data_IF_732353464283
#
_entry.id   IF_732353464283
#
_cell.length_a   1.000
_cell.length_b   1.000
_cell.length_c   1.000
_cell.angle_alpha   90.00
_cell.angle_beta   90.00
_cell.angle_gamma   90.00
#
_symmetry.space_group_name_H-M   'P 1'
#
loop_
_entity.id
_entity.type
_entity.pdbx_description
1 polymer ?
#
# COMPACT_ATOMS: atom_id res chain seq x y z
N UNK A 1 -9.02 22.86 28.06
CA UNK A 1 -9.21 23.90 26.72
C UNK A 1 -9.06 22.78 25.59
N UNK A 2 -10.31 23.30 24.59
CA UNK A 2 -10.12 22.98 23.52
C UNK A 2 -9.06 23.30 22.58
N UNK A 3 -8.72 22.46 21.69
CA UNK A 3 -7.57 23.21 20.95
C UNK A 3 -8.02 22.60 19.38
N UNK A 4 -7.69 23.36 18.67
CA UNK A 4 -8.01 23.32 17.25
C UNK A 4 -6.81 23.24 16.49
N UNK A 5 -6.97 21.50 15.38
CA UNK A 5 -5.28 21.47 14.60
C UNK A 5 -6.06 21.24 12.92
N UNK A 6 -5.19 22.09 11.89
CA UNK A 6 -5.61 21.90 10.46
C UNK A 6 -5.07 20.62 10.40
N UNK A 7 -5.35 19.58 9.79
CA UNK A 7 -4.26 18.59 9.41
C UNK A 7 -4.47 18.85 7.92
N UNK A 8 -3.58 17.62 6.78
CA UNK A 8 -3.22 17.86 5.52
C UNK A 8 -4.15 16.52 4.85
N UNK A 9 -4.31 16.12 3.68
CA UNK A 9 -4.69 15.36 3.09
C UNK A 9 -4.48 14.16 3.48
N UNK A 10 -3.44 13.71 3.62
CA UNK A 10 -3.00 12.49 3.93
C UNK A 10 -3.34 12.18 5.81
N UNK A 11 -3.15 12.91 6.36
CA UNK A 11 -3.53 12.85 7.64
C UNK A 11 -5.04 12.53 7.72
N UNK A 12 -5.36 13.44 6.90
CA UNK A 12 -7.26 12.93 6.62
C UNK A 12 -7.68 11.20 6.52
N UNK A 13 -6.58 11.28 5.27
CA UNK A 13 -7.18 10.12 4.76
C UNK A 13 -6.58 8.74 5.85
N UNK A 14 -5.82 8.97 6.71
CA UNK A 14 -5.26 8.07 7.98
C UNK A 14 -6.19 8.17 8.84
N UNK A 15 -6.75 9.23 8.75
CA UNK A 15 -8.10 9.47 10.48
C UNK A 15 -9.30 8.55 9.63
N UNK A 16 -9.47 8.63 7.84
CA UNK A 16 -10.57 7.48 7.59
C UNK A 16 -10.18 6.39 7.49
N UNK A 17 -8.85 5.61 7.24
CA UNK A 17 -8.38 4.43 7.24
C UNK A 17 -8.25 3.75 8.55
N UNK A 18 -8.19 4.78 9.56
CA UNK A 18 -8.43 4.08 11.13
C UNK A 18 -9.89 3.74 11.35
N UNK A 19 -10.55 4.30 10.85
CA UNK A 19 -12.04 4.55 11.57
C UNK A 19 -12.96 3.58 10.46
N UNK A 20 -12.67 3.23 9.20
CA UNK A 20 -13.59 2.11 8.88
C UNK A 20 -12.79 0.95 8.94
N UNK A 21 -11.44 0.78 9.68
CA UNK A 21 -10.71 -0.28 10.30
C UNK A 21 -9.96 -0.93 9.11
N UNK A 22 -10.26 0.18 7.97
CA UNK A 22 -8.65 -0.51 6.73
C UNK A 22 -7.17 -0.77 8.03
N UNK A 23 -6.75 -0.31 8.83
CA UNK A 23 -5.76 -0.21 9.27
C UNK A 23 -5.69 -0.61 11.38
N UNK A 24 -6.91 -1.63 11.03
CA UNK A 24 -6.60 -2.42 12.74
C UNK A 24 -5.85 -2.80 12.65
N UNK A 25 -5.00 -3.27 13.91
CA UNK A 25 -5.73 -2.96 15.09
C UNK A 25 -5.38 -1.90 15.35
N UNK A 26 -5.00 -0.36 14.78
CA UNK A 26 -5.01 0.76 15.23
C UNK A 26 -6.08 1.46 15.34
N UNK A 27 -6.92 1.88 16.38
CA UNK A 27 -7.84 2.80 17.09
C UNK A 27 -7.57 4.46 16.93
N UNK A 28 -6.17 4.84 16.91
CA UNK A 28 -5.82 6.16 16.22
C UNK A 28 -4.29 6.34 16.02
N UNK A 29 -4.08 7.58 16.31
CA UNK A 29 -2.48 7.75 15.89
C UNK A 29 -1.50 6.40 17.39
N UNK A 30 -0.16 6.44 16.45
CA UNK A 30 0.32 5.84 17.69
C UNK A 30 1.06 6.55 19.32
N UNK A 31 0.69 6.21 20.04
CA UNK A 31 1.84 6.86 21.71
C UNK A 31 3.16 6.68 21.10
N UNK A 32 3.83 6.80 22.04
CA UNK A 32 5.57 6.89 22.31
C UNK A 32 6.24 5.50 22.42
N UNK A 33 5.20 4.81 23.03
CA UNK A 33 5.24 3.54 23.67
C UNK A 33 4.78 2.32 22.07
N UNK A 34 4.19 2.23 21.55
CA UNK A 34 4.06 1.70 19.89
C UNK A 34 4.44 2.49 19.09
N UNK A 35 4.66 3.76 18.97
CA UNK A 35 5.70 4.09 18.11
C UNK A 35 6.94 3.56 18.37
N UNK A 36 7.83 3.62 19.47
CA UNK A 36 8.91 3.16 19.48
C UNK A 36 9.43 1.90 19.31
N UNK A 37 7.80 1.14 19.88
CA UNK A 37 7.79 -0.34 18.99
C UNK A 37 7.81 -1.05 18.23
N UNK A 38 6.84 -0.04 17.21
CA UNK A 38 6.58 -0.30 15.47
C UNK A 38 8.17 0.13 15.16
N UNK A 39 9.23 1.11 15.62
CA UNK A 39 10.09 1.50 14.78
C UNK A 39 11.65 0.47 15.29
N UNK A 40 11.34 -0.12 16.17
CA UNK A 40 12.19 -1.06 16.37
C UNK A 40 12.45 -2.47 16.00
N UNK A 41 11.04 -3.17 16.54
CA UNK A 41 10.43 -4.14 16.64
C UNK A 41 9.33 -4.79 15.43
N UNK A 42 8.97 -4.15 14.44
CA UNK A 42 7.79 -3.64 13.43
C UNK A 42 6.67 -4.66 13.96
N UNK A 43 5.99 -3.87 15.41
CA UNK A 43 4.92 -4.53 16.66
C UNK A 43 4.65 -3.65 16.88
N UNK A 44 3.65 -3.69 17.68
CA UNK A 44 3.04 -2.75 18.94
C UNK A 44 3.23 -3.13 19.84
N UNK A 45 3.00 -2.31 21.02
CA UNK A 45 3.64 -2.60 22.55
C UNK A 45 2.84 -3.93 22.62
N UNK A 46 1.71 -4.25 22.39
CA UNK A 46 0.90 -5.55 22.74
C UNK A 46 1.88 -6.40 21.88
N UNK A 47 2.72 -6.78 21.17
CA UNK A 47 2.97 -7.74 20.23
C UNK A 47 2.57 -7.59 18.99
N UNK A 48 1.23 -7.14 18.85
CA UNK A 48 0.88 -7.34 16.92
C UNK A 48 1.74 -6.70 16.08
N UNK A 49 1.48 -7.45 15.13
CA UNK A 49 2.66 -6.99 14.02
C UNK A 49 1.88 -6.09 13.30
N UNK A 50 3.03 -4.51 13.26
CA UNK A 50 2.41 -3.35 12.68
C UNK A 50 4.16 -2.82 12.17
N UNK A 51 3.89 -2.18 10.99
CA UNK A 51 5.44 -2.42 10.19
C UNK A 51 5.11 -1.08 9.96
N UNK A 52 4.20 -0.06 9.78
CA UNK A 52 4.50 1.31 9.31
C UNK A 52 3.74 2.62 10.53
N UNK A 53 4.54 3.36 11.11
CA UNK A 53 4.10 4.36 12.00
C UNK A 53 3.44 5.42 11.69
N UNK A 54 1.90 5.15 12.05
CA UNK A 54 0.75 5.55 11.93
C UNK A 54 1.20 7.18 13.08
N UNK A 55 1.45 8.61 12.53
CA UNK A 55 1.19 9.33 13.50
C UNK A 55 0.65 10.57 12.75
N UNK A 56 0.24 11.66 13.92
CA UNK A 56 0.01 13.39 14.00
C UNK A 56 1.19 13.57 14.37
N UNK A 57 1.71 14.61 13.59
CA UNK A 57 2.72 15.66 13.75
C UNK A 57 1.70 16.61 14.02
N UNK A 58 2.44 17.33 14.63
CA UNK A 58 1.83 18.54 15.02
C UNK A 58 2.99 19.83 15.16
N UNK A 59 2.93 21.55 14.72
CA UNK A 59 3.61 21.89 15.32
C UNK A 59 3.74 22.36 16.44
N UNK A 60 4.90 22.98 17.42
CA UNK A 60 5.26 23.20 18.69
C UNK A 60 4.66 23.78 19.90
N UNK A 61 3.38 24.96 18.88
CA UNK A 61 2.75 25.47 19.88
C UNK A 61 1.77 24.59 20.15
N UNK A 62 0.67 24.00 19.31
CA UNK A 62 0.08 22.50 19.38
C UNK A 62 0.13 21.67 20.60
N UNK A 63 1.62 20.91 20.15
CA UNK A 63 2.02 20.18 21.10
C UNK A 63 2.29 20.87 22.74
N UNK A 64 2.98 22.06 22.73
CA UNK A 64 2.64 22.25 24.50
C UNK A 64 1.31 22.82 24.67
N UNK A 65 0.41 22.94 24.25
CA UNK A 65 -1.01 23.18 24.45
C UNK A 65 -1.90 22.02 24.88
N UNK A 66 -1.61 20.68 24.05
CA UNK A 66 -2.14 19.60 23.49
C UNK A 66 -1.78 18.88 24.96
N UNK A 67 -1.03 19.11 25.75
CA UNK A 67 -0.21 18.21 27.24
C UNK A 67 -1.01 18.33 28.73
N UNK A 68 -1.89 19.63 28.23
CA UNK A 68 -2.64 20.00 29.49
C UNK A 68 -4.32 20.06 29.06
N UNK A 69 -4.15 19.26 27.45
CA UNK A 69 -5.68 18.91 26.88
C UNK A 69 -5.96 17.62 26.80
N UNK A 70 -7.20 17.56 27.02
CA UNK A 70 -7.75 15.63 26.57
C UNK A 70 -7.60 15.79 25.58
N UNK A 71 -7.98 16.70 24.81
CA UNK A 71 -8.91 16.10 23.72
C UNK A 71 -8.21 17.54 22.40
N UNK A 72 -7.77 16.92 21.07
CA UNK A 72 -7.72 17.55 20.06
C UNK A 72 -8.50 17.67 18.43
N UNK A 73 -9.61 18.30 18.50
CA UNK A 73 -10.24 19.50 17.31
C UNK A 73 -9.49 19.03 16.25
N UNK A 74 -9.43 17.64 15.28
CA UNK A 74 -9.42 18.04 13.61
C UNK A 74 -9.78 18.69 12.81
N UNK A 75 -9.11 19.46 12.11
CA UNK A 75 -9.96 20.37 10.58
C UNK A 75 -9.38 19.90 9.59
N UNK A 76 -10.07 20.07 8.44
CA UNK A 76 -9.39 19.87 6.98
C UNK A 76 -10.61 20.88 6.58
N UNK A 77 -9.74 21.71 5.98
CA UNK A 77 -10.52 22.94 5.10
C UNK A 77 -11.05 23.91 5.93
N UNK A 78 -10.32 23.65 6.97
CA UNK A 78 -11.50 24.86 8.04
C UNK A 78 -12.82 23.93 8.76
N UNK A 79 -13.31 23.13 8.13
CA UNK A 79 -14.52 21.96 8.08
C UNK A 79 -13.96 21.12 9.12
N UNK A 80 -14.46 20.81 10.61
CA UNK A 80 -14.69 20.00 11.88
C UNK A 80 -14.59 18.33 11.06
N UNK A 81 -13.74 17.67 11.15
CA UNK A 81 -13.80 16.34 10.75
C UNK A 81 -13.73 15.48 12.05
N UNK A 82 -13.45 15.74 13.48
CA UNK A 82 -13.55 14.73 14.38
C UNK A 82 -12.49 15.52 15.33
N UNK A 83 -11.95 14.02 15.97
CA UNK A 83 -11.00 14.71 17.24
C UNK A 83 -10.40 13.67 17.74
N UNK A 84 -9.04 13.79 18.51
CA UNK A 84 -8.10 12.26 19.17
C UNK A 84 -8.17 13.00 20.40
N UNK A 85 -8.34 11.75 20.69
CA UNK A 85 -8.32 11.84 22.40
C UNK A 85 -6.99 11.82 22.89
N UNK A 86 -6.20 12.73 23.50
CA UNK A 86 -4.86 13.01 23.68
C UNK A 86 -5.06 11.32 25.01
N UNK A 87 -3.66 10.56 24.50
CA UNK A 87 -2.89 9.73 25.33
C UNK A 87 -1.53 10.27 26.01
N UNK A 88 -0.88 10.81 24.72
CA UNK A 88 0.45 11.13 24.79
C UNK A 88 0.88 11.88 24.01
N UNK A 89 1.85 13.12 24.27
CA UNK A 89 2.63 13.77 23.53
C UNK A 89 4.44 14.12 23.81
N UNK A 90 4.58 13.60 22.63
CA UNK A 90 6.15 12.96 22.60
C UNK A 90 6.96 13.55 21.71
N UNK A 91 8.11 13.23 21.43
CA UNK A 91 8.94 14.29 20.39
C UNK A 91 9.62 12.86 19.94
N UNK A 92 10.15 12.77 18.74
CA UNK A 92 10.64 11.65 18.01
C UNK A 92 11.82 12.44 17.16
N UNK A 93 12.91 11.34 17.34
CA UNK A 93 13.91 11.07 16.72
C UNK A 93 14.24 11.08 15.08
N UNK A 94 13.71 11.89 14.13
CA UNK A 94 13.21 11.94 12.68
C UNK A 94 14.45 11.28 12.01
N UNK A 95 15.81 11.64 12.04
CA UNK A 95 16.65 11.03 11.31
C UNK A 95 17.49 9.61 11.64
N UNK A 96 17.30 9.20 12.95
CA UNK A 96 17.17 7.81 13.40
C UNK A 96 16.38 6.77 13.21
N UNK A 97 15.04 7.20 12.91
CA UNK A 97 13.90 6.93 12.99
C UNK A 97 13.93 6.61 11.24
N UNK A 98 14.22 7.13 10.63
CA UNK A 98 13.90 7.18 9.06
C UNK A 98 15.13 6.14 8.54
N UNK A 99 16.22 6.16 9.01
CA UNK A 99 17.15 4.81 8.93
C UNK A 99 17.07 3.57 9.28
N UNK A 100 15.71 3.45 10.10
CA UNK A 100 15.23 2.29 10.52
C UNK A 100 14.13 1.94 10.04
N UNK A 101 13.38 2.67 9.12
CA UNK A 101 12.04 2.47 8.11
C UNK A 101 12.40 2.22 6.79
N UNK A 102 13.41 3.40 6.51
CA UNK A 102 13.97 3.03 4.91
C UNK A 102 15.28 2.82 4.86
N UNK A 103 15.88 2.32 5.79
CA UNK A 103 17.42 1.95 5.41
C UNK A 103 18.43 3.45 5.15
N UNK A 104 17.81 4.22 4.87
CA UNK A 104 18.60 5.29 4.38
C UNK A 104 18.07 6.55 5.44
N UNK A 105 18.61 7.62 5.53
CA UNK A 105 18.10 9.16 5.59
C UNK A 105 18.32 10.14 4.83
N UNK A 106 18.87 9.61 3.51
CA UNK A 106 19.09 9.99 2.09
C UNK A 106 17.77 10.91 1.36
N UNK A 107 17.57 12.19 1.32
CA UNK A 107 16.37 12.94 0.69
C UNK A 107 16.04 12.37 -0.60
N UNK A 108 16.91 11.89 -1.39
CA UNK A 108 16.89 11.35 -2.67
C UNK A 108 15.97 10.65 -2.93
N UNK A 109 15.64 9.86 -1.49
CA UNK A 109 14.61 8.59 -1.23
C UNK A 109 13.33 9.16 -1.31
N UNK A 110 12.07 8.80 -1.67
CA UNK A 110 10.83 10.07 -1.96
C UNK A 110 10.01 10.02 -0.43
N UNK A 111 10.14 8.72 0.04
CA UNK A 111 9.59 8.43 1.75
C UNK A 111 10.24 8.99 2.61
N UNK A 112 11.65 9.61 2.43
CA UNK A 112 12.37 10.11 3.28
C UNK A 112 12.21 11.87 2.90
N UNK A 113 12.08 12.20 1.94
CA UNK A 113 12.02 13.32 1.35
C UNK A 113 10.75 13.74 2.26
N UNK A 114 9.46 13.22 1.94
CA UNK A 114 8.11 13.52 2.52
C UNK A 114 8.48 13.58 4.27
N UNK A 115 8.62 12.56 4.76
CA UNK A 115 9.03 12.53 6.18
C UNK A 115 9.49 13.48 6.91
N UNK A 116 10.93 13.80 6.02
CA UNK A 116 11.72 14.73 7.67
C UNK A 116 11.21 15.98 6.90
N UNK A 117 9.95 16.78 6.40
CA UNK A 117 9.23 17.90 6.63
C UNK A 117 8.74 17.51 7.44
N UNK A 118 8.18 16.88 8.01
CA UNK A 118 7.21 16.64 9.01
C UNK A 118 8.09 17.23 10.54
N UNK A 119 7.05 17.88 11.65
CA UNK A 119 7.62 18.35 12.62
C UNK A 119 8.44 16.71 13.43
N UNK A 120 9.10 17.20 14.63
CA UNK A 120 9.08 15.88 15.25
C UNK A 120 8.58 15.94 16.55
N UNK A 121 7.48 16.83 16.36
CA UNK A 121 6.19 16.34 18.10
C UNK A 121 4.94 16.18 17.36
N UNK A 122 5.22 14.84 18.00
CA UNK A 122 3.54 13.37 17.68
C UNK A 122 2.31 13.94 18.95
N UNK A 123 1.27 13.75 18.86
CA UNK A 123 -0.21 13.52 19.30
C UNK A 123 -0.23 12.08 18.96
N UNK A 124 -0.02 11.22 20.16
CA UNK A 124 -0.93 9.68 20.24
C UNK A 124 -1.86 9.58 20.73
N UNK A 125 -3.08 9.14 20.68
CA UNK A 125 -4.08 8.78 21.23
C UNK A 125 -5.62 8.34 20.30
N UNK A 126 -7.00 7.71 20.26
CA UNK A 126 -7.48 7.30 20.11
C UNK A 126 -8.44 7.87 18.94
N UNK A 127 -8.66 8.09 17.80
CA UNK A 127 -9.50 9.33 16.84
C UNK A 127 -10.71 8.42 17.00
N UNK A 128 -11.67 9.88 16.55
CA UNK A 128 -13.36 9.82 16.35
C UNK A 128 -13.37 10.62 14.98
N UNK A 129 -14.13 10.04 13.99
CA UNK A 129 -14.43 11.20 12.82
C UNK A 129 -15.54 11.20 12.84
N UNK A 130 -16.09 12.39 12.72
CA UNK A 130 -17.94 12.91 13.45
C UNK A 130 -17.76 13.28 12.09
N UNK A 131 -17.91 13.72 10.94
CA UNK A 131 -17.92 13.67 9.52
C UNK A 131 -18.52 12.43 8.97
N UNK A 132 -19.65 11.57 8.82
CA UNK A 132 -19.72 10.20 8.07
C UNK A 132 -19.89 10.75 6.80
N UNK A 133 -19.64 12.14 6.24
CA UNK A 133 -19.72 12.19 4.58
C UNK A 133 -18.29 11.49 3.93
N UNK A 134 -17.13 11.69 5.14
CA UNK A 134 -15.86 11.59 4.65
C UNK A 134 -15.56 10.08 4.20
N UNK A 135 -17.02 9.54 4.51
CA UNK A 135 -16.77 7.84 4.10
C UNK A 135 -17.73 7.24 3.15
N UNK A 136 -17.91 7.75 2.56
CA UNK A 136 -18.73 7.68 1.43
C UNK A 136 -17.88 7.51 -0.20
N UNK A 137 -17.90 6.42 -0.72
CA UNK A 137 -17.26 5.85 -2.21
C UNK A 137 -15.32 5.82 -1.35
N UNK A 138 -15.55 5.78 0.06
CA UNK A 138 -14.81 4.66 0.93
C UNK A 138 -14.69 3.41 0.64
N UNK A 139 -13.06 2.93 0.43
CA UNK A 139 -13.09 1.21 0.82
C UNK A 139 -13.16 0.73 2.11
N UNK A 140 -14.82 0.24 1.93
CA UNK A 140 -14.92 -0.63 3.45
C UNK A 140 -14.98 -1.64 3.45
N UNK A 141 -14.32 -2.12 4.64
CA UNK A 141 -13.76 -3.63 4.84
C UNK A 141 -14.99 -4.36 5.18
N UNK A 142 -16.23 -4.28 6.16
CA UNK A 142 -17.22 -4.66 6.58
C UNK A 142 -17.94 -5.39 4.94
N UNK A 143 -18.23 -3.70 4.03
CA UNK A 143 -19.27 -4.42 2.92
C UNK A 143 -18.20 -5.20 2.23
N UNK A 144 -16.75 -4.83 1.70
CA UNK A 144 -15.39 -6.06 1.06
C UNK A 144 -16.13 -7.21 1.29
N UNK A 145 -16.05 -7.49 2.99
CA UNK A 145 -16.11 -8.98 3.19
C UNK A 145 -17.60 -9.51 3.44
N UNK A 146 -18.81 -9.32 3.31
CA UNK A 146 -20.20 -8.97 2.73
C UNK A 146 -19.95 -9.95 1.46
N UNK A 147 -19.38 -8.76 0.65
CA UNK A 147 -19.62 -9.02 -0.60
C UNK A 147 -19.17 -10.53 -1.05
N UNK A 148 -17.45 -10.89 -0.34
CA UNK A 148 -16.62 -11.74 -0.40
C UNK A 148 -17.95 -13.60 0.10
N UNK A 149 -18.14 -12.75 1.47
CA UNK A 149 -19.21 -14.01 1.92
C UNK A 149 -20.52 -14.27 0.95
N UNK A 150 -20.99 -13.22 -0.08
CA UNK A 150 -22.53 -13.41 -0.72
C UNK A 150 -22.09 -13.82 -2.07
N UNK A 151 -20.52 -13.99 -2.55
CA UNK A 151 -19.69 -14.48 -3.64
C UNK A 151 -19.73 -16.08 -3.32
N UNK A 152 -19.81 -16.43 -1.88
CA UNK A 152 -19.08 -17.80 -1.30
C UNK A 152 -17.52 -18.16 -1.85
N UNK A 153 -16.89 -17.17 -1.60
CA UNK A 153 -15.79 -17.07 -1.95
C UNK A 153 -14.97 -17.51 -0.20
N UNK A 154 -14.12 -18.29 -0.17
CA UNK A 154 -13.83 -18.73 0.97
C UNK A 154 -11.94 -18.18 1.04
N UNK A 155 -11.07 -18.23 -0.06
CA UNK A 155 -9.75 -18.08 -0.69
C UNK A 155 -9.93 -16.84 -1.56
N UNK A 156 -9.40 -15.93 -0.66
CA UNK A 156 -9.24 -14.50 -1.64
C UNK A 156 -7.90 -14.04 -2.23
N UNK A 157 -7.00 -13.81 -2.95
CA UNK A 157 -5.66 -13.28 -2.78
C UNK A 157 -5.78 -11.69 -3.16
N UNK A 158 -5.13 -11.42 -2.35
CA UNK A 158 -5.02 -9.48 -2.81
C UNK A 158 -4.08 -9.35 -3.59
N UNK A 159 -4.23 -8.94 -4.57
CA UNK A 159 -2.73 -8.05 -5.33
C UNK A 159 -3.07 -6.45 -5.18
N UNK A 160 -1.49 -5.66 -4.78
CA UNK A 160 -1.86 -4.34 -4.85
C UNK A 160 -0.87 -4.16 -5.94
N UNK A 161 -1.12 -3.09 -6.53
CA UNK A 161 -0.07 -2.06 -7.48
C UNK A 161 -0.42 -0.83 -7.48
N UNK A 162 0.67 0.04 -7.85
CA UNK A 162 0.80 1.66 -8.58
C UNK A 162 0.64 2.01 -9.61
N UNK A 163 1.11 0.23 -10.80
CA UNK A 163 1.20 0.50 -12.23
C UNK A 163 0.20 0.15 -12.45
N UNK A 164 -0.19 0.51 -14.04
CA UNK A 164 -0.87 -0.08 -14.97
C UNK A 164 -0.48 -1.44 -15.13
N UNK A 165 -1.41 -2.37 -15.56
CA UNK A 165 -1.86 -3.66 -15.85
C UNK A 165 -0.61 -4.15 -17.00
N UNK A 166 0.47 -4.77 -17.02
CA UNK A 166 1.07 -5.29 -17.88
C UNK A 166 0.99 -7.30 -17.61
N UNK A 167 2.01 -8.13 -18.76
CA UNK A 167 1.71 -9.39 -18.81
C UNK A 167 2.52 -10.07 -17.36
N UNK A 168 3.59 -9.09 -17.04
CA UNK A 168 4.03 -9.76 -16.04
C UNK A 168 2.90 -9.91 -14.12
N UNK A 169 2.20 -8.76 -14.20
CA UNK A 169 1.28 -8.64 -13.51
C UNK A 169 0.10 -9.74 -13.85
N UNK A 170 -0.31 -10.04 -14.86
CA UNK A 170 -1.55 -10.65 -15.03
C UNK A 170 -0.80 -11.95 -15.59
N UNK A 171 0.42 -12.55 -15.15
CA UNK A 171 0.78 -13.63 -14.88
C UNK A 171 0.77 -14.13 -13.37
N UNK A 172 1.50 -13.19 -12.97
CA UNK A 172 1.47 -13.23 -10.79
C UNK A 172 -0.02 -13.55 -10.58
N UNK A 173 -1.16 -12.46 -11.15
CA UNK A 173 -2.70 -12.80 -10.83
C UNK A 173 -3.26 -13.94 -11.26
N UNK A 174 -3.32 -14.36 -12.19
CA UNK A 174 -3.31 -15.87 -12.52
C UNK A 174 -2.50 -17.45 -12.26
N UNK A 175 -1.09 -17.15 -11.35
CA UNK A 175 -0.68 -18.06 -10.33
C UNK A 175 -1.52 -17.60 -8.95
N UNK A 176 -1.81 -16.75 -8.76
CA UNK A 176 -2.65 -16.60 -7.47
C UNK A 176 -4.33 -17.29 -7.43
N UNK A 177 -5.04 -17.47 -8.64
CA UNK A 177 -5.73 -18.02 -9.27
C UNK A 177 -6.06 -19.38 -9.41
N UNK A 178 -4.75 -19.78 -9.25
CA UNK A 178 -4.35 -21.18 -9.12
C UNK A 178 -4.34 -21.75 -7.88
N UNK A 179 -4.50 -20.98 -7.09
CA UNK A 179 -4.36 -21.27 -5.67
C UNK A 179 -5.39 -20.87 -4.64
N UNK A 180 -6.02 -19.78 -4.88
CA UNK A 180 -7.25 -18.91 -4.23
C UNK A 180 -8.77 -19.45 -5.27
N UNK A 181 -9.98 -19.52 -4.75
CA UNK A 181 -10.82 -19.27 -5.20
C UNK A 181 -11.01 -17.82 -5.91
N UNK A 182 -10.46 -17.09 -5.67
CA UNK A 182 -11.03 -15.40 -5.89
C UNK A 182 -9.79 -14.55 -6.11
N UNK A 183 -9.79 -13.30 -6.74
CA UNK A 183 -8.50 -12.49 -6.94
C UNK A 183 -9.08 -11.22 -7.05
N UNK A 184 -8.88 -10.34 -5.66
CA UNK A 184 -8.91 -9.49 -5.24
C UNK A 184 -7.81 -8.26 -6.12
N UNK A 185 -8.15 -7.19 -6.90
CA UNK A 185 -7.35 -6.05 -7.51
C UNK A 185 -7.28 -4.97 -7.21
N UNK A 186 -6.52 -4.37 -6.17
CA UNK A 186 -7.11 -3.42 -5.29
C UNK A 186 -5.66 -2.89 -5.52
N UNK A 187 -5.54 -1.86 -6.67
CA UNK A 187 -4.42 -0.77 -7.14
C UNK A 187 -4.64 0.35 -5.72
N UNK A 188 -3.57 0.86 -5.31
CA UNK A 188 -2.96 1.90 -4.89
C UNK A 188 -3.52 3.15 -5.49
N UNK A 189 -4.48 4.46 -4.85
CA UNK A 189 -4.79 5.47 -5.17
C UNK A 189 -4.58 6.77 -4.09
N UNK A 190 -4.01 7.84 -4.64
CA UNK A 190 -3.21 8.82 -3.37
C UNK A 190 -1.81 9.15 -3.57
N UNK A 191 -1.54 9.97 -2.67
CA UNK A 191 -0.03 10.25 -3.21
C UNK A 191 1.01 9.42 -3.79
N UNK A 192 1.17 9.65 -4.74
CA UNK A 192 2.21 8.97 -5.15
C UNK A 192 4.00 10.32 -5.83
N UNK A 193 5.00 9.26 -6.09
CA UNK A 193 6.12 10.18 -6.66
C UNK A 193 5.84 10.52 -7.53
N UNK A 194 6.37 11.91 -8.12
CA UNK A 194 6.60 12.07 -9.57
C UNK A 194 7.21 11.23 -10.38
N UNK A 195 6.74 11.21 -11.21
CA UNK A 195 6.90 9.73 -12.93
C UNK A 195 6.81 9.02 -12.61
N UNK A 196 5.62 8.47 -11.31
CA UNK A 196 4.23 7.45 -11.24
C UNK A 196 3.41 7.62 -12.24
N UNK A 197 2.64 6.61 -12.71
CA UNK A 197 1.04 6.75 -13.38
C UNK A 197 0.54 7.75 -12.90
N UNK A 198 -0.60 7.89 -13.32
CA UNK A 198 -1.86 8.89 -12.84
C UNK A 198 -3.44 7.56 -12.62
N UNK A 199 -3.86 8.38 -11.37
CA UNK A 199 -4.41 7.23 -11.06
C UNK A 199 -5.52 6.37 -12.20
N UNK A 200 -6.23 7.16 -13.33
CA UNK A 200 -6.99 6.97 -14.04
C UNK A 200 -6.31 5.90 -14.85
N UNK A 201 -5.21 6.02 -15.08
CA UNK A 201 -4.82 5.26 -15.84
C UNK A 201 -4.43 3.96 -15.57
N UNK A 202 -3.91 3.80 -14.12
CA UNK A 202 -4.26 2.71 -13.36
C UNK A 202 -5.55 2.00 -13.38
N UNK A 203 -6.91 2.62 -13.23
CA UNK A 203 -8.16 2.42 -13.11
C UNK A 203 -8.95 1.45 -14.25
N UNK A 204 -8.75 2.99 -15.53
CA UNK A 204 -8.89 2.09 -16.82
C UNK A 204 -8.10 0.93 -17.20
N UNK A 205 -6.52 0.70 -16.61
CA UNK A 205 -6.20 -0.25 -17.53
C UNK A 205 -6.55 -1.48 -17.00
N UNK A 206 -7.09 -1.53 -15.36
CA UNK A 206 -7.34 -2.55 -14.81
C UNK A 206 -9.09 -2.79 -15.27
N UNK A 207 -10.04 -2.12 -15.56
CA UNK A 207 -10.87 -2.27 -16.19
C UNK A 207 -11.21 -2.92 -17.64
N UNK A 208 -10.48 -2.33 -18.59
CA UNK A 208 -9.77 -2.93 -19.83
C UNK A 208 -9.55 -4.61 -19.73
N UNK A 209 -8.64 -4.40 -18.79
CA UNK A 209 -8.08 -5.82 -18.54
C UNK A 209 -9.40 -7.04 -18.05
N UNK A 210 -10.19 -6.60 -16.93
CA UNK A 210 -11.39 -7.51 -16.16
C UNK A 210 -12.13 -7.66 -17.53
N UNK A 211 -13.09 -6.99 -18.44
CA UNK A 211 -13.71 -6.72 -19.48
C UNK A 211 -13.29 -7.99 -20.84
N UNK A 212 -11.72 -7.89 -20.60
CA UNK A 212 -11.23 -8.74 -21.98
C UNK A 212 -10.64 -9.59 -21.98
N UNK A 213 -10.27 -9.95 -20.59
CA UNK A 213 -9.03 -11.02 -20.44
C UNK A 213 -9.47 -12.10 -19.08
N UNK A 214 -10.19 -10.94 -17.93
CA UNK A 214 -10.51 -12.08 -16.77
C UNK A 214 -12.00 -12.54 -16.69
N UNK A 215 -12.41 -12.64 -17.88
CA UNK A 215 -14.27 -12.69 -18.40
C UNK A 215 -14.71 -13.86 -17.82
N UNK A 216 -15.60 -13.95 -16.98
CA UNK A 216 -16.48 -14.91 -16.44
C UNK A 216 -15.21 -15.77 -14.82
N UNK A 217 -13.99 -14.90 -14.35
CA UNK A 217 -13.52 -15.44 -13.65
C UNK A 217 -14.06 -14.66 -12.37
N UNK A 218 -13.61 -15.59 -10.77
CA UNK A 218 -13.65 -14.64 -9.56
C UNK A 218 -12.65 -13.92 -9.35
N UNK A 219 -12.90 -12.54 -9.57
CA UNK A 219 -12.01 -11.51 -9.80
C UNK A 219 -13.21 -10.03 -8.90
N UNK A 220 -12.92 -9.32 -8.15
CA UNK A 220 -13.35 -8.23 -7.56
C UNK A 220 -12.33 -7.25 -8.17
N UNK A 221 -12.67 -5.90 -8.02
CA UNK A 221 -11.67 -4.90 -7.98
C UNK A 221 -12.27 -3.97 -7.49
N UNK A 222 -11.45 -3.14 -6.60
CA UNK A 222 -11.82 -1.40 -5.63
C UNK A 222 -10.40 -0.94 -5.78
N UNK A 223 -10.45 0.28 -5.79
CA UNK A 223 -9.27 0.98 -5.18
C UNK A 223 -8.94 1.38 -3.95
N UNK A 224 -7.65 1.27 -3.37
CA UNK A 224 -7.57 1.62 -1.84
C UNK A 224 -7.23 3.21 -1.56
N UNK A 225 -7.27 4.03 -1.13
CA UNK A 225 -7.38 5.48 -1.49
C UNK A 225 -6.16 5.33 0.19
N UNK A 226 -4.80 5.30 -0.16
CA UNK A 226 -3.69 5.75 0.72
C UNK A 226 -2.42 6.13 0.11
N UNK A 227 -1.89 6.90 0.95
CA UNK A 227 -0.22 7.44 0.72
C UNK A 227 0.72 6.49 0.11
N UNK A 228 1.61 5.81 -0.90
CA UNK A 228 2.50 5.24 -0.99
C UNK A 228 3.51 5.76 0.33
N UNK A 229 4.23 4.99 0.91
CA UNK A 229 5.27 5.26 1.63
C UNK A 229 7.02 4.91 1.16
N UNK A 230 6.75 3.69 0.35
CA UNK A 230 8.27 3.69 -0.41
C UNK A 230 9.13 2.90 0.55
N UNK A 231 8.79 2.21 1.67
CA UNK A 231 8.75 1.73 2.80
C UNK A 231 9.47 0.04 2.38
N UNK A 232 9.73 -0.39 1.28
CA UNK A 232 9.74 -1.27 0.81
C UNK A 232 9.55 -2.91 1.45
N UNK A 233 10.14 -3.52 1.96
CA UNK A 233 9.80 -4.66 2.80
C UNK A 233 8.92 -4.20 4.11
N UNK A 234 9.06 -3.00 4.84
CA UNK A 234 7.72 -3.29 5.87
C UNK A 234 6.61 -2.42 5.16
N UNK A 235 6.70 -1.87 4.27
CA UNK A 235 5.26 -1.79 3.58
C UNK A 235 4.53 -2.89 2.73
N UNK A 236 5.26 -3.97 2.19
CA UNK A 236 4.88 -4.98 1.85
C UNK A 236 3.88 -5.77 2.90
N UNK A 237 4.50 -5.73 4.47
CA UNK A 237 3.54 -6.69 5.13
C UNK A 237 2.62 -5.62 5.64
N UNK A 238 2.93 -4.03 5.88
CA UNK A 238 1.53 -3.09 5.95
C UNK A 238 0.43 -3.39 4.84
N UNK A 239 0.60 -3.50 3.92
CA UNK A 239 0.15 -3.68 2.60
C UNK A 239 -0.89 -5.65 3.01
N UNK A 240 0.04 -6.70 2.95
CA UNK A 240 -0.74 -7.86 3.72
C UNK A 240 -1.89 -7.51 4.64
N UNK A 241 -1.38 -6.87 5.98
CA UNK A 241 -2.15 -6.48 7.15
C UNK A 241 -3.51 -5.80 6.68
N UNK A 242 -3.12 -4.68 5.98
CA UNK A 242 -4.55 -4.41 5.27
C UNK A 242 -5.03 -4.81 4.41
N UNK A 243 -4.96 -5.66 3.88
CA UNK A 243 -6.04 -6.95 2.51
C UNK A 243 -6.56 -7.77 3.71
N UNK A 244 -5.88 -8.54 4.56
CA UNK A 244 -6.41 -8.91 6.01
C UNK A 244 -7.28 -8.40 5.92
N UNK A 245 -7.50 -7.05 6.04
CA UNK A 245 -8.51 -6.48 7.07
C UNK A 245 -9.88 -6.59 6.25
N UNK A 246 -9.20 -6.45 4.88
CA UNK A 246 -10.38 -6.08 3.47
C UNK A 246 -11.38 -7.49 3.52
N UNK A 247 -10.35 -8.58 4.50
CA UNK A 247 -11.20 -9.72 3.94
C UNK A 247 -10.06 -11.01 3.12
N UNK A 248 -9.29 -10.59 2.51
CA UNK A 248 -8.47 -11.31 1.83
C UNK A 248 -7.56 -12.43 2.89
N UNK A 249 -7.35 -13.55 2.16
CA UNK A 249 -6.97 -14.83 2.99
C UNK A 249 -5.34 -15.27 2.65
N UNK A 250 -4.92 -14.40 1.23
CA UNK A 250 -3.77 -14.63 1.08
C UNK A 250 -3.49 -13.57 0.03
N UNK A 251 -2.22 -13.13 0.43
CA UNK A 251 -1.57 -11.45 -0.45
C UNK A 251 -0.58 -12.07 -1.19
N UNK A 252 -0.26 -11.59 -2.37
CA UNK A 252 0.58 -11.63 -3.19
C UNK A 252 2.04 -10.57 -3.24
N UNK A 253 3.01 -11.08 -2.58
CA UNK A 253 4.13 -10.18 -2.54
C UNK A 253 4.97 -10.62 -3.88
N UNK A 254 5.83 -9.39 -4.34
CA UNK A 254 6.30 -10.25 -5.75
C UNK A 254 7.70 -9.05 -5.71
N UNK A 255 8.32 -9.20 -6.71
CA UNK A 255 9.81 -8.54 -6.62
C UNK A 255 9.87 -7.47 -6.21
N UNK A 256 10.84 -6.50 -5.25
CA UNK A 256 10.38 -5.63 -4.95
C UNK A 256 9.90 -4.28 -4.29
N UNK A 257 8.55 -5.48 -3.90
CA UNK A 257 7.43 -5.03 -3.48
C UNK A 257 7.81 -3.71 -2.56
N UNK A 258 6.83 -2.65 -2.81
CA UNK A 258 6.53 -0.81 -2.55
C UNK A 258 8.28 -0.82 -2.52
N UNK A 259 9.10 -1.32 -3.19
CA UNK A 259 10.30 -0.46 -3.11
C UNK A 259 10.67 1.21 -4.60
N UNK A 260 11.79 1.32 -3.90
CA UNK A 260 12.25 2.53 -5.06
C UNK A 260 13.71 2.35 -5.36
N UNK A 261 14.08 2.55 -6.79
CA UNK A 261 15.40 2.60 -6.85
C UNK A 261 15.94 1.72 -6.84
N UNK A 262 17.26 1.57 -6.15
CA UNK A 262 18.20 0.80 -5.39
C UNK A 262 18.12 0.50 -3.92
N UNK A 263 17.40 1.20 -3.29
CA UNK A 263 17.39 1.36 -1.82
C UNK A 263 16.72 -0.21 -1.34
N UNK A 264 16.20 -0.77 -1.70
CA UNK A 264 16.20 -2.33 -1.23
C UNK A 264 16.48 -3.49 -1.91
N UNK A 265 16.99 -4.81 -1.60
CA UNK A 265 17.03 -5.78 -2.20
C UNK A 265 15.81 -6.36 -3.00
N UNK A 266 16.60 -7.03 -4.26
CA UNK A 266 15.30 -7.60 -5.12
C UNK A 266 14.05 -8.60 -4.04
N UNK A 267 14.44 -9.13 -3.30
CA UNK A 267 13.60 -9.92 -3.06
C UNK A 267 13.50 -9.77 -1.21
N UNK A 268 13.58 -8.29 -0.93
CA UNK A 268 14.01 -8.17 0.39
C UNK A 268 12.42 -8.44 1.11
N UNK A 269 11.76 -8.18 0.49
CA UNK A 269 10.68 -7.99 0.81
C UNK A 269 10.51 -9.44 1.44
N UNK A 270 10.30 -10.47 0.84
CA UNK A 270 10.45 -11.77 0.87
C UNK A 270 10.83 -12.48 2.13
N UNK A 271 12.14 -11.75 2.28
CA UNK A 271 13.02 -12.33 3.39
C UNK A 271 12.13 -12.22 4.83
N UNK A 272 11.89 -10.61 4.98
CA UNK A 272 11.20 -10.05 5.83
C UNK A 272 9.82 -10.77 6.18
N UNK A 273 8.74 -10.87 5.16
CA UNK A 273 7.79 -11.94 4.93
C UNK A 273 7.87 -12.88 5.89
N UNK A 274 9.21 -13.41 5.68
CA UNK A 274 9.43 -15.05 6.08
C UNK A 274 9.78 -15.26 7.37
N UNK A 275 10.60 -14.26 8.11
CA UNK A 275 11.05 -14.04 9.06
C UNK A 275 10.17 -13.53 10.29
N UNK A 276 8.95 -12.72 9.60
CA UNK A 276 7.88 -12.75 10.42
C UNK A 276 6.88 -13.61 10.70
N UNK A 277 6.34 -14.31 9.64
CA UNK A 277 5.07 -15.19 9.49
C UNK A 277 5.76 -16.66 10.40
N UNK A 278 7.32 -16.53 9.78
CA UNK A 278 8.30 -17.99 11.15
C UNK A 278 7.83 -17.51 12.51
N UNK A 279 7.21 -16.48 13.46
CA UNK A 279 6.90 -15.96 14.69
C UNK A 279 6.12 -15.52 14.82
N UNK A 280 5.11 -15.48 14.07
CA UNK A 280 3.86 -14.47 14.05
C UNK A 280 2.73 -14.87 13.43
N UNK A 281 1.67 -15.29 13.63
CA UNK A 281 0.75 -15.26 13.02
C UNK A 281 -0.06 -13.73 12.21
N UNK A 282 0.39 -13.38 11.13
CA UNK A 282 -0.77 -11.90 10.48
C UNK A 282 -1.67 -12.23 10.51
N UNK A 283 -2.29 -13.28 10.76
CA UNK A 283 -3.90 -13.39 9.91
C UNK A 283 -3.86 -13.57 8.38
N UNK A 284 -2.73 -13.62 7.75
CA UNK A 284 -2.90 -13.95 6.21
C UNK A 284 -1.57 -14.99 5.41
N UNK A 285 -1.66 -15.45 4.43
CA UNK A 285 -1.28 -16.24 3.79
C UNK A 285 -0.33 -15.07 2.73
N UNK A 286 0.86 -15.40 2.95
CA UNK A 286 1.48 -14.64 2.02
C UNK A 286 2.14 -15.37 0.43
N UNK A 287 1.59 -15.15 -0.24
CA UNK A 287 2.23 -15.82 -1.89
C UNK A 287 3.64 -14.88 -2.35
N UNK A 288 4.74 -15.68 -1.69
CA UNK A 288 5.91 -15.10 -2.04
C UNK A 288 6.22 -15.41 -3.68
N UNK A 289 5.99 -15.04 -4.83
CA UNK A 289 6.03 -15.02 -5.93
C UNK A 289 7.39 -14.39 -6.87
N UNK A 290 7.70 -14.95 -7.36
CA UNK A 290 8.91 -14.77 -8.37
C UNK A 290 8.93 -14.06 -9.29
N UNK A 291 9.60 -12.86 -10.14
CA UNK A 291 9.59 -11.98 -10.95
C UNK A 291 9.29 -12.62 -12.20
N UNK A 292 8.21 -12.37 -13.05
CA UNK A 292 7.98 -12.97 -14.12
C UNK A 292 9.00 -12.12 -15.39
N UNK A 293 9.24 -12.97 -16.21
CA UNK A 293 10.07 -12.65 -17.49
C UNK A 293 9.31 -12.98 -18.64
N UNK A 294 9.45 -12.72 -19.74
CA UNK A 294 9.54 -12.93 -20.78
C UNK A 294 10.74 -14.43 -21.80
N UNK A 295 10.34 -15.13 -22.13
CA UNK A 295 11.54 -16.64 -22.51
C UNK A 295 11.38 -16.52 -24.03
N UNK A 296 12.41 -16.22 -24.45
CA UNK A 296 12.21 -16.62 -26.08
C UNK A 296 11.95 -17.50 -26.62
N UNK A 297 12.68 -18.72 -25.73
CA UNK A 297 12.30 -20.57 -26.13
C UNK A 297 11.30 -20.71 -25.73
N UNK A 298 10.46 -20.56 -24.57
CA UNK A 298 9.13 -20.79 -24.24
C UNK A 298 7.94 -20.16 -25.29
N UNK A 299 8.16 -18.96 -25.43
CA UNK A 299 7.14 -17.79 -26.22
C UNK A 299 6.27 -17.75 -25.45
N UNK A 300 6.65 -17.62 -23.92
CA UNK A 300 5.38 -17.19 -23.20
C UNK A 300 5.83 -15.89 -22.10
N UNK A 301 5.48 -15.99 -20.78
CA UNK A 301 5.62 -15.43 -19.97
C UNK A 301 5.84 -16.41 -18.73
N UNK A 302 7.01 -16.62 -17.94
CA UNK A 302 7.66 -17.66 -17.20
C UNK A 302 8.33 -16.95 -15.80
N UNK A 303 8.66 -17.39 -15.06
CA UNK A 303 9.52 -17.26 -13.53
C UNK A 303 10.59 -18.12 -13.37
N UNK A 304 11.48 -17.47 -12.56
CA UNK A 304 13.15 -18.58 -12.33
C UNK A 304 12.33 -20.02 -11.51
N UNK A 305 11.14 -19.95 -11.42
CA UNK A 305 10.67 -21.50 -11.02
C UNK A 305 10.05 -22.71 -12.05
N UNK A 306 9.89 -21.55 -13.12
CA UNK A 306 8.96 -22.14 -14.01
C UNK A 306 9.40 -22.55 -15.47
N UNK A 307 11.03 -21.65 -15.12
CA UNK A 307 11.98 -21.85 -17.22
C UNK A 307 13.20 -22.20 -16.57
N UNK A 308 14.02 -22.76 -16.73
CA UNK A 308 15.39 -22.69 -16.76
C UNK A 308 16.42 -22.65 -18.11
N UNK A 309 15.66 -21.80 -19.37
CA UNK A 309 16.34 -21.20 -20.36
C UNK A 309 17.70 -19.97 -19.71
N UNK A 310 18.97 -20.44 -20.26
CA UNK A 310 19.75 -19.25 -20.07
C UNK A 310 19.21 -17.76 -20.25
N UNK A 311 20.10 -17.04 -19.77
CA UNK A 311 19.58 -15.32 -19.52
C UNK A 311 19.35 -14.66 -21.00
N UNK A 312 20.00 -15.05 -21.97
CA UNK A 312 20.47 -14.49 -23.67
C UNK A 312 19.04 -14.94 -24.12
N UNK A 313 17.83 -15.71 -23.62
CA UNK A 313 16.83 -15.79 -23.55
C UNK A 313 15.90 -15.09 -22.47
N UNK A 314 15.84 -14.24 -22.20
CA UNK A 314 15.23 -13.69 -20.88
C UNK A 314 14.96 -12.28 -21.72
N UNK A 315 13.59 -11.59 -21.79
CA UNK A 315 13.63 -10.44 -21.44
C UNK A 315 12.97 -9.75 -20.09
N UNK A 316 13.41 -9.17 -19.70
CA UNK A 316 12.46 -8.65 -18.62
C UNK A 316 11.62 -7.76 -18.22
N UNK A 317 10.18 -7.91 -17.81
CA UNK A 317 9.32 -6.91 -17.92
C UNK A 317 9.48 -5.60 -16.87
N UNK A 318 9.43 -4.22 -17.69
CA UNK A 318 9.77 -3.57 -15.68
C UNK A 318 8.53 -2.25 -16.09
N UNK A 319 7.11 -2.24 -15.26
CA UNK A 319 6.47 -1.21 -15.65
C UNK A 319 7.21 0.25 -15.72
N UNK A 320 8.21 0.62 -15.05
CA UNK A 320 8.60 1.71 -15.01
C UNK A 320 9.48 2.07 -16.83
N UNK A 321 9.38 1.35 -17.57
CA UNK A 321 10.12 1.43 -18.73
C UNK A 321 8.90 1.34 -20.17
N UNK A 322 7.32 1.46 -19.73
CA UNK A 322 6.49 1.90 -20.46
C UNK A 322 6.77 2.44 -21.47
N UNK A 323 6.95 3.75 -21.35
CA UNK A 323 7.21 4.75 -22.45
C UNK A 323 8.05 4.67 -23.80
N UNK A 324 8.67 3.65 -23.51
CA UNK A 324 10.05 3.06 -24.62
C UNK A 324 9.30 2.21 -25.30
N UNK A 325 8.19 1.59 -25.46
CA UNK A 325 8.01 -0.05 -25.30
C UNK A 325 7.21 0.35 -26.09
N UNK A 326 6.56 0.85 -27.58
CA UNK A 326 5.35 0.32 -28.56
C UNK A 326 5.62 -1.09 -29.18
N UNK A 327 6.80 -1.39 -29.21
CA UNK A 327 7.30 -2.38 -30.03
C UNK A 327 7.12 -3.30 -28.91
N UNK A 328 7.37 -3.52 -27.87
CA UNK A 328 7.38 -4.36 -26.70
C UNK A 328 5.44 -4.31 -26.22
N UNK A 329 4.97 -3.61 -26.05
CA UNK A 329 3.59 -3.53 -25.99
C UNK A 329 2.78 -4.80 -26.50
N UNK A 330 2.85 -4.77 -28.17
CA UNK A 330 2.50 -5.98 -28.76
C UNK A 330 3.12 -7.28 -28.17
N UNK A 331 3.38 -7.53 -27.23
CA UNK A 331 4.04 -8.69 -26.60
C UNK A 331 3.38 -8.32 -25.19
N UNK A 332 3.46 -7.35 -24.60
CA UNK A 332 2.68 -6.94 -22.94
C UNK A 332 1.06 -6.82 -23.03
N UNK A 333 0.68 -6.36 -24.11
CA UNK A 333 -1.10 -6.26 -23.98
C UNK A 333 -1.09 -6.66 -26.00
N UNK A 334 -2.11 -7.72 -25.65
CA UNK A 334 -2.68 -7.85 -26.93
C UNK A 334 -3.76 -7.03 -27.41
N UNK A 335 -4.03 -5.22 -26.19
CA UNK A 335 -5.55 -4.90 -26.01
C UNK A 335 -5.26 -3.13 -26.53
N UNK A 336 -5.41 -3.02 -27.76
CA UNK A 336 -6.10 -1.58 -28.25
C UNK A 336 -6.17 -0.51 -26.96
N UNK A 337 -6.96 -1.00 -26.27
CA UNK A 337 -7.89 -0.67 -25.36
C UNK A 337 -7.18 0.06 -23.89
N UNK A 338 -6.25 -1.17 -23.75
CA UNK A 338 -4.91 -0.45 -22.31
C UNK A 338 -3.97 0.28 -23.27
N UNK A 339 -3.31 0.10 -24.39
CA UNK A 339 -2.42 1.01 -25.13
C UNK A 339 -3.05 2.51 -24.73
N UNK A 340 -4.28 2.70 -25.24
CA UNK A 340 -4.81 3.75 -25.45
C UNK A 340 -5.66 4.46 -23.84
N UNK A 341 -5.42 3.44 -22.88
CA UNK A 341 -5.62 4.30 -21.47
C UNK A 341 -4.11 4.67 -20.82
N UNK A 342 -2.97 4.04 -21.21
CA UNK A 342 -2.00 4.80 -20.94
C UNK A 342 -1.50 5.66 -21.76
N UNK A 343 -1.09 5.19 -23.18
CA UNK A 343 -1.11 7.19 -23.63
C UNK A 343 -1.49 7.80 -23.33
N UNK A 344 -3.01 8.03 -22.96
CA UNK A 344 -3.70 9.25 -22.43
C UNK A 344 -2.99 9.97 -21.29
N UNK A 345 -2.67 8.97 -20.31
CA UNK A 345 -2.06 9.16 -19.16
C UNK A 345 -0.50 9.52 -19.21
N UNK A 346 0.21 9.83 -20.52
CA UNK A 346 1.53 10.09 -20.83
C UNK A 346 1.55 11.26 -21.41
N UNK A 347 0.26 11.87 -21.88
CA UNK A 347 -0.32 13.32 -23.15
C UNK A 347 -0.60 14.16 -21.86
N UNK A 348 -0.86 14.08 -20.52
CA UNK A 348 -1.07 15.03 -19.69
C UNK A 348 -0.10 15.55 -18.65
N UNK A 349 0.10 16.76 -18.62
CA UNK A 349 1.38 17.13 -17.79
C UNK A 349 1.29 17.28 -16.42
#
# INVERSE_FOLDING_TARGET
MQINYQINEETLQDCINISVGLFKPLKGFLNSYDYKSVIENMQLSNGEVWTIPITLDVNYETYIKAKEAKRLNLFFNNMHIGFVDIEDCFEVNLLNDLKKIYKTAETKHPGVKKEIKRTQYRIGGPITVTDKSLFDKVLNPIETKAFFKLQGWQTIAGFQTRNPIHKAHEYLQRVALEQCEALFINPLVGWKKKGDFSEEAVIDGYKAMLKNYFVNLNVHFDTLKTPMRYAGPREAIFHAIIRRNIGCTHFIIGRDHAGVQNYYGKYEAHELAKKITDKHDIGIKLLLLKEPFYCQKCSQIVSDNTCGHHEKYIKRISGTKIPAITELMRFITNAHDINKAIVRSLNHP
#
